data_IF_531611515785
#
_entry.id   IF_531611515785
#
_cell.length_a   1.000
_cell.length_b   1.000
_cell.length_c   1.000
_cell.angle_alpha   90.00
_cell.angle_beta   90.00
_cell.angle_gamma   90.00
#
_symmetry.space_group_name_H-M   'P 1'
#
loop_
_entity.id
_entity.type
_entity.pdbx_description
1 polymer ?
#
# COMPACT_ATOMS: atom_id res chain seq x y z
N UNK A 1 6.57 -9.58 25.43
CA UNK A 1 6.26 -8.77 25.04
C UNK A 1 6.66 -7.83 24.00
N UNK A 2 6.38 -8.61 23.09
CA UNK A 2 6.56 -7.56 21.59
C UNK A 2 4.75 -7.63 20.96
N UNK A 3 4.23 -6.64 21.57
CA UNK A 3 3.10 -5.86 20.96
C UNK A 3 2.88 -4.50 20.04
N UNK A 4 4.20 -3.94 20.48
CA UNK A 4 4.52 -2.46 20.34
C UNK A 4 4.78 -1.99 18.76
N UNK A 5 5.57 -3.52 18.04
CA UNK A 5 5.90 -3.07 17.15
C UNK A 5 5.51 -3.75 15.72
N UNK A 6 4.37 -4.37 15.75
CA UNK A 6 2.98 -4.90 14.71
C UNK A 6 2.48 -4.22 14.09
N UNK A 7 2.67 -3.08 14.73
CA UNK A 7 0.89 -1.78 14.35
C UNK A 7 1.81 -1.21 13.62
N UNK A 8 3.78 -0.66 14.24
CA UNK A 8 4.76 -0.01 14.06
C UNK A 8 4.80 -0.49 12.04
N UNK A 9 4.93 -1.45 11.90
CA UNK A 9 5.87 -2.27 11.15
C UNK A 9 4.50 -2.41 10.13
N UNK A 10 3.51 -2.85 10.73
CA UNK A 10 2.34 -2.94 9.48
C UNK A 10 1.86 -1.38 8.83
N UNK A 11 2.68 -0.22 9.98
CA UNK A 11 2.02 1.04 8.50
C UNK A 11 3.14 1.24 8.37
N UNK A 12 4.16 1.00 8.80
CA UNK A 12 5.42 1.52 7.57
C UNK A 12 5.02 0.38 6.33
N UNK A 13 4.89 -0.71 6.48
CA UNK A 13 4.52 -1.84 4.99
C UNK A 13 3.53 -1.00 4.46
N UNK A 14 2.33 -0.69 5.19
CA UNK A 14 1.02 0.27 4.18
C UNK A 14 1.31 1.57 3.85
N UNK A 15 2.20 2.17 4.07
CA UNK A 15 2.86 3.89 3.78
C UNK A 15 3.84 2.86 2.37
N UNK A 16 4.63 1.78 2.43
CA UNK A 16 5.33 1.36 1.17
C UNK A 16 4.55 0.77 0.68
N UNK A 17 3.23 0.32 0.55
CA UNK A 17 2.59 0.05 -0.41
C UNK A 17 1.75 1.30 -1.58
N UNK A 18 1.16 2.50 -0.60
CA UNK A 18 0.93 3.30 -0.97
C UNK A 18 1.58 4.00 -1.91
N UNK A 19 3.32 4.63 -1.37
CA UNK A 19 3.92 4.86 -1.92
C UNK A 19 4.70 4.78 -3.46
N UNK A 20 4.59 2.89 -3.17
CA UNK A 20 4.64 2.57 -4.30
C UNK A 20 3.57 2.72 -5.54
N UNK A 21 2.35 2.20 -5.08
CA UNK A 21 1.04 2.81 -5.68
C UNK A 21 1.18 3.98 -6.16
N UNK A 22 1.46 5.04 -5.60
CA UNK A 22 1.45 6.65 -5.85
C UNK A 22 2.32 7.02 -7.22
N UNK A 23 4.06 6.08 -7.69
CA UNK A 23 4.89 6.03 -8.49
C UNK A 23 4.34 5.72 -9.75
N UNK A 24 3.24 4.85 -9.88
CA UNK A 24 2.60 4.03 -11.16
C UNK A 24 1.37 4.54 -11.74
N UNK A 25 0.52 4.78 -10.62
CA UNK A 25 -0.62 5.62 -10.82
C UNK A 25 -1.19 6.78 -9.95
N UNK A 26 -2.19 7.55 -10.05
CA UNK A 26 -2.80 8.38 -9.19
C UNK A 26 -3.45 8.07 -7.79
N UNK A 27 -3.10 8.38 -6.71
CA UNK A 27 -3.61 8.30 -5.48
C UNK A 27 -4.57 8.40 -5.23
N UNK A 28 -5.83 8.61 -4.32
CA UNK A 28 -6.65 8.59 -3.85
C UNK A 28 -6.16 9.72 -2.34
N UNK A 29 -7.57 11.16 -2.39
CA UNK A 29 -7.04 12.06 -1.77
C UNK A 29 -7.24 11.43 -0.14
N UNK A 30 -7.62 10.14 0.05
CA UNK A 30 -7.24 9.56 1.62
C UNK A 30 -5.56 8.87 1.67
N UNK A 31 -5.70 8.64 0.76
CA UNK A 31 -4.32 7.90 0.84
C UNK A 31 -3.15 9.20 0.67
N UNK A 32 -3.08 9.86 -0.29
CA UNK A 32 -2.94 11.01 0.08
C UNK A 32 -2.35 11.89 1.77
N UNK A 33 -3.87 12.09 2.11
CA UNK A 33 -3.47 12.64 3.73
C UNK A 33 -2.92 11.65 4.64
N UNK A 34 -3.54 10.15 4.24
CA UNK A 34 -3.10 9.37 5.30
C UNK A 34 -1.10 9.32 5.01
N UNK A 35 -0.37 10.07 4.05
CA UNK A 35 0.82 9.63 3.29
C UNK A 35 1.71 11.19 4.06
N UNK A 36 0.21 11.70 4.27
CA UNK A 36 0.93 13.54 4.83
C UNK A 36 0.99 13.45 6.12
N UNK A 37 0.57 11.78 7.32
CA UNK A 37 0.10 12.10 8.72
C UNK A 37 -1.22 12.90 9.22
N UNK A 38 -2.04 13.19 8.08
CA UNK A 38 -3.06 13.74 8.94
C UNK A 38 -3.91 12.70 9.68
N UNK A 39 -4.47 13.46 10.81
CA UNK A 39 -5.44 12.08 11.31
C UNK A 39 -7.33 11.90 10.60
N UNK A 40 -6.92 10.62 10.34
CA UNK A 40 -7.78 9.75 10.05
C UNK A 40 -9.14 9.66 10.98
N UNK A 41 -10.35 9.63 10.82
CA UNK A 41 -11.42 9.20 11.33
C UNK A 41 -11.65 7.68 11.50
N UNK A 42 -12.38 6.96 12.22
CA UNK A 42 -12.47 5.56 11.71
C UNK A 42 -13.34 4.85 10.65
N UNK A 43 -13.89 5.45 10.38
CA UNK A 43 -14.34 5.29 8.69
C UNK A 43 -13.77 5.37 7.51
N UNK A 44 -12.88 6.83 7.58
CA UNK A 44 -11.96 6.78 7.04
C UNK A 44 -10.52 5.97 6.89
N UNK A 45 -9.58 5.54 7.96
CA UNK A 45 -9.09 4.02 8.48
C UNK A 45 -9.70 3.03 7.94
N UNK A 46 -10.99 2.88 8.39
CA UNK A 46 -11.59 1.12 7.43
C UNK A 46 -11.45 1.41 5.86
N UNK A 47 -11.63 2.55 5.10
CA UNK A 47 -11.70 2.29 3.77
C UNK A 47 -10.18 2.49 3.35
N UNK A 48 -9.60 3.16 4.51
CA UNK A 48 -8.00 3.07 3.61
C UNK A 48 -7.38 1.78 3.75
N UNK A 49 -7.94 0.69 4.83
CA UNK A 49 -6.89 -0.51 5.08
C UNK A 49 -8.00 -1.19 3.61
N UNK A 50 -8.75 -0.86 3.32
CA UNK A 50 -9.09 -1.69 2.16
C UNK A 50 -8.57 -1.53 0.61
N UNK A 51 -8.67 0.24 0.78
CA UNK A 51 -7.81 0.34 -0.56
C UNK A 51 -6.65 0.01 -0.20
N UNK A 52 -5.33 -0.23 0.79
CA UNK A 52 -4.22 -0.70 0.60
C UNK A 52 -4.29 -2.39 0.55
N UNK A 53 -5.02 -3.42 0.90
CA UNK A 53 -5.25 -4.29 0.59
C UNK A 53 -5.58 -4.60 -0.94
N UNK A 54 -6.67 -3.92 -1.67
CA UNK A 54 -6.47 -3.90 -2.73
C UNK A 54 -5.19 -3.81 -3.82
N UNK A 55 -4.47 -2.80 -3.69
CA UNK A 55 -3.36 -2.34 -4.25
C UNK A 55 -2.18 -3.08 -3.72
N UNK A 56 -1.93 -3.88 -2.39
CA UNK A 56 -0.88 -4.86 -2.18
C UNK A 56 -1.47 -5.96 -3.14
N UNK A 57 -2.36 -6.56 -3.58
CA UNK A 57 -2.79 -7.49 -4.42
C UNK A 57 -2.59 -7.60 -6.08
N UNK A 58 -3.03 -5.98 -6.06
CA UNK A 58 -2.61 -5.39 -7.27
C UNK A 58 -1.55 -5.08 -7.87
N UNK A 59 -0.42 -4.62 -6.79
CA UNK A 59 1.13 -4.70 -7.19
C UNK A 59 1.80 -5.79 -6.84
N UNK A 60 1.17 -6.97 -6.49
CA UNK A 60 1.71 -8.67 -6.43
C UNK A 60 1.56 -8.89 -7.71
N UNK A 61 0.19 -8.49 -8.23
CA UNK A 61 -0.53 -9.27 -9.69
C UNK A 61 0.86 -8.45 -10.58
N UNK A 62 0.51 -7.19 -10.56
CA UNK A 62 2.01 -6.58 -11.54
C UNK A 62 3.52 -6.75 -11.29
N UNK A 63 3.80 -7.17 -10.29
CA UNK A 63 5.42 -7.89 -10.38
C UNK A 63 5.23 -9.23 -10.56
N UNK A 64 4.33 -9.72 -10.61
CA UNK A 64 4.25 -11.58 -10.87
C UNK A 64 4.71 -11.63 -12.28
N UNK A 65 3.70 -10.16 -12.78
CA UNK A 65 3.77 -10.38 -14.33
C UNK A 65 5.07 -9.91 -15.43
N UNK A 66 5.48 -8.89 -14.40
CA UNK A 66 6.95 -8.39 -14.91
C UNK A 66 7.77 -9.26 -15.25
N UNK A 67 7.43 -9.99 -13.67
CA UNK A 67 9.00 -11.19 -13.50
C UNK A 67 8.40 -12.10 -14.84
N UNK A 68 7.33 -12.74 -15.51
CA UNK A 68 7.28 -13.39 -16.21
C UNK A 68 7.63 -13.18 -17.86
N UNK A 69 7.02 -12.08 -17.75
CA UNK A 69 8.11 -10.63 -18.96
C UNK A 69 9.48 -10.76 -19.05
N UNK A 70 10.48 -10.46 -17.99
CA UNK A 70 11.45 -10.29 -18.14
C UNK A 70 12.25 -11.85 -17.95
N UNK A 71 11.40 -13.40 -17.59
CA UNK A 71 12.09 -14.63 -17.75
C UNK A 71 11.80 -14.72 -19.77
N UNK A 72 10.94 -14.31 -20.08
CA UNK A 72 10.60 -14.74 -21.72
C UNK A 72 11.49 -14.02 -22.34
N UNK A 73 12.03 -13.04 -22.21
CA UNK A 73 12.94 -11.84 -22.66
C UNK A 73 14.68 -12.49 -22.97
N UNK A 74 14.57 -13.65 -22.08
CA UNK A 74 15.83 -14.11 -22.35
C UNK A 74 16.28 -15.29 -22.92
#
# INVERSE_FOLDING_TARGET
>A
MLYVDDKKAKRLNDKAILIRWHKLFKGTLLTQKYLQGDKLDKAQQFFLNRTIADYRKRLADISWFMRVLNEDIK
#
